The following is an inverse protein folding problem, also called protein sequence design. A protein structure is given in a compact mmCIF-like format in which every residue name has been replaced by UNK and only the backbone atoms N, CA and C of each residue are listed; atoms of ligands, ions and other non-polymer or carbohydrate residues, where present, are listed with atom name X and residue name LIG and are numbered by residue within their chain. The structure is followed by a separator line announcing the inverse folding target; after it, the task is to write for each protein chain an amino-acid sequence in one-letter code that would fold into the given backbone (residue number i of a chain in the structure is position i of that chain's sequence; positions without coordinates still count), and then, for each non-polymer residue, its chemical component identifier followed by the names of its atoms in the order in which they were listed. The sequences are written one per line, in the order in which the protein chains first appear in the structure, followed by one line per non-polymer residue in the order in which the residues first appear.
data_IF_562013013311
#
_entry.id   IF_562013013311
#
_cell.length_a   1.000
_cell.length_b   1.000
_cell.length_c   1.000
_cell.angle_alpha   90.00
_cell.angle_beta   90.00
_cell.angle_gamma   90.00
#
_symmetry.space_group_name_H-M   'P 1'
#
loop_
_entity.id
_entity.type
_entity.pdbx_description
1 polymer ?
#
# COMPACT_ATOMS: atom_id res chain seq x y z
N UNK A 1 -1.41 0.92 32.60
CA UNK A 1 0.02 1.50 31.95
C UNK A 1 0.30 0.94 30.14
N UNK A 2 -0.05 -0.66 30.21
CA UNK A 2 0.70 -1.12 28.79
C UNK A 2 -0.82 -1.23 28.12
N UNK A 3 -1.93 -1.29 28.53
CA UNK A 3 -3.35 -1.39 27.36
C UNK A 3 -2.97 0.15 26.92
N UNK A 4 -3.09 1.27 27.27
CA UNK A 4 -2.79 2.40 27.00
C UNK A 4 -1.88 3.12 25.63
N UNK A 5 -0.43 2.46 26.39
CA UNK A 5 0.51 2.40 25.45
C UNK A 5 -0.01 1.59 23.59
N UNK A 6 -0.91 0.55 24.28
CA UNK A 6 -1.20 -0.12 22.92
C UNK A 6 -2.18 0.77 22.03
N UNK A 7 -3.06 0.91 23.00
CA UNK A 7 -4.03 2.08 22.26
C UNK A 7 -3.63 3.19 21.22
N UNK A 8 -2.73 3.67 21.96
CA UNK A 8 -1.91 5.33 21.76
C UNK A 8 -1.36 4.47 20.44
N UNK A 9 0.22 3.35 20.51
CA UNK A 9 0.81 3.22 18.79
C UNK A 9 -0.28 2.18 17.86
N UNK A 10 -1.15 1.50 18.72
CA UNK A 10 -2.08 1.34 17.65
C UNK A 10 -3.26 2.22 16.58
N UNK A 11 -3.58 3.30 17.77
CA UNK A 11 -3.98 4.45 16.86
C UNK A 11 -3.54 4.99 15.92
N UNK A 12 -2.07 5.77 16.39
CA UNK A 12 -1.20 5.97 15.43
C UNK A 12 -0.66 5.44 14.24
N UNK A 13 -0.49 4.17 14.38
CA UNK A 13 -0.22 3.08 13.08
C UNK A 13 -1.45 2.87 12.56
N UNK A 14 -2.51 3.09 12.93
CA UNK A 14 -3.79 3.23 11.89
C UNK A 14 -4.32 4.17 11.23
N UNK A 15 -3.59 5.13 11.75
CA UNK A 15 -3.98 6.27 11.14
C UNK A 15 -3.29 6.62 10.10
N UNK A 16 -2.05 6.71 10.13
CA UNK A 16 -0.51 6.97 9.11
C UNK A 16 -0.96 5.68 8.23
N UNK A 17 -1.34 4.22 8.46
CA UNK A 17 -1.45 3.33 6.99
C UNK A 17 -2.81 3.72 7.03
N UNK A 18 -4.19 4.00 7.28
CA UNK A 18 -5.25 4.03 6.56
C UNK A 18 -5.30 5.18 5.81
N UNK A 19 -4.58 6.80 5.96
CA UNK A 19 -4.31 7.75 4.89
C UNK A 19 -3.36 7.08 4.03
N UNK A 20 -2.04 6.62 4.19
CA UNK A 20 -1.62 6.24 3.66
C UNK A 20 -2.06 5.25 2.30
N UNK A 21 -2.94 3.99 2.80
CA UNK A 21 -3.85 3.16 1.72
C UNK A 21 -5.11 4.30 1.53
N UNK A 22 -5.66 4.84 1.87
CA UNK A 22 -6.72 5.77 1.08
C UNK A 22 -6.84 6.80 0.47
N UNK A 23 -5.40 7.67 0.32
CA UNK A 23 -4.41 8.34 -0.62
C UNK A 23 -3.87 8.03 -1.55
N UNK A 24 -3.17 6.87 -1.17
CA UNK A 24 -2.15 7.04 -2.14
C UNK A 24 -2.01 4.88 -2.76
N UNK A 25 -2.95 4.45 -2.36
CA UNK A 25 -2.79 2.86 -2.39
C UNK A 25 -1.61 2.27 -1.36
N UNK A 26 -1.13 2.68 -0.27
CA UNK A 26 0.58 2.09 -0.10
C UNK A 26 0.00 0.95 1.02
N UNK A 27 0.35 0.06 1.17
CA UNK A 27 0.70 -1.02 1.84
C UNK A 27 0.32 -0.72 3.50
N UNK A 28 -0.62 -0.53 4.60
CA UNK A 28 -0.65 -0.71 6.06
C UNK A 28 0.85 -1.04 6.58
N UNK A 29 1.24 -2.65 5.63
CA UNK A 29 2.61 -3.00 6.54
C UNK A 29 3.62 -1.94 6.27
N UNK A 30 3.80 -1.29 5.92
CA UNK A 30 4.86 -0.27 5.50
C UNK A 30 5.14 1.14 7.11
N UNK A 31 3.90 0.77 7.61
CA UNK A 31 3.56 1.91 8.60
C UNK A 31 3.38 1.00 10.23
N UNK A 32 2.28 0.08 10.14
CA UNK A 32 1.89 -0.59 11.21
C UNK A 32 3.28 -1.39 11.47
N UNK A 33 3.93 -2.19 10.56
CA UNK A 33 5.01 -3.05 11.16
C UNK A 33 6.24 -2.59 12.12
N UNK A 34 6.72 -1.57 11.60
CA UNK A 34 7.97 -0.55 12.03
C UNK A 34 7.46 0.06 13.56
N UNK A 35 6.28 0.64 13.36
CA UNK A 35 5.76 0.83 14.94
C UNK A 35 5.13 -0.25 15.83
N UNK A 36 4.83 -1.36 15.95
CA UNK A 36 4.74 -2.24 16.91
C UNK A 36 5.68 -2.87 16.96
N UNK A 37 6.81 -3.31 15.82
CA UNK A 37 8.02 -3.59 16.63
C UNK A 37 8.96 -2.86 17.33
N UNK A 38 8.71 -1.40 17.31
CA UNK A 38 9.62 -0.78 17.63
C UNK A 38 9.07 0.09 19.10
N UNK A 39 7.73 0.36 18.91
CA UNK A 39 7.18 0.72 20.65
C UNK A 39 6.71 -0.45 21.16
N UNK A 40 5.77 -1.32 20.59
CA UNK A 40 5.53 -2.77 21.44
C UNK A 40 6.25 -3.61 21.54
N UNK A 41 7.82 -3.75 21.04
CA UNK A 41 8.62 -4.73 21.15
C UNK A 41 7.96 -5.61 20.36
N UNK A 42 7.09 -6.11 19.32
CA UNK A 42 6.59 -7.33 18.48
C UNK A 42 7.74 -7.93 17.84
N UNK A 43 7.01 -9.53 17.76
CA UNK A 43 7.82 -10.39 16.90
C UNK A 43 7.55 -9.27 15.21
N UNK A 44 8.91 -9.19 14.79
CA UNK A 44 8.49 -8.76 13.24
C UNK A 44 7.88 -9.61 12.69
N UNK A 45 7.61 -11.09 12.29
CA UNK A 45 7.10 -11.55 11.72
C UNK A 45 5.43 -11.50 11.67
N UNK A 46 5.21 -11.83 13.21
CA UNK A 46 3.42 -11.13 13.47
C UNK A 46 3.23 -9.88 13.31
N UNK A 47 4.20 -8.98 13.12
CA UNK A 47 3.70 -7.43 12.94
C UNK A 47 3.33 -6.97 11.65
N UNK A 48 4.13 -7.91 11.15
CA UNK A 48 3.61 -8.03 9.25
C UNK A 48 2.37 -8.46 9.58
N UNK A 49 2.34 -9.40 10.01
CA UNK A 49 1.17 -10.36 10.08
C UNK A 49 -0.30 -9.60 10.53
N UNK A 50 -0.08 -9.17 10.81
CA UNK A 50 -0.96 -7.89 11.85
C UNK A 50 -1.30 -6.70 10.57
N UNK A 51 0.06 -6.57 10.09
CA UNK A 51 -0.34 -5.02 9.34
C UNK A 51 -0.77 -5.22 8.10
N UNK A 52 -0.99 -6.84 7.95
CA UNK A 52 -0.97 -7.33 6.18
C UNK A 52 -2.93 -7.33 6.18
N UNK A 53 -3.07 -8.07 7.25
CA UNK A 53 -4.29 -8.18 7.51
C UNK A 53 -5.59 -7.07 8.13
N UNK A 54 -4.66 -5.83 8.55
CA UNK A 54 -5.60 -4.28 8.70
C UNK A 54 -5.64 -3.98 7.43
N UNK A 55 -4.77 -4.22 6.60
CA UNK A 55 -4.77 -3.45 4.78
C UNK A 55 -5.54 -5.12 4.33
N UNK A 56 -6.31 -5.84 4.51
CA UNK A 56 -7.12 -6.73 3.78
C UNK A 56 -8.24 -5.71 3.59
N UNK A 57 -8.95 -4.71 4.91
CA UNK A 57 -10.18 -4.11 5.33
C UNK A 57 -9.73 -2.98 4.25
N UNK A 58 -8.71 -2.16 5.10
CA UNK A 58 -8.46 -0.74 5.12
C UNK A 58 -8.85 -0.56 2.90
N UNK A 59 -7.87 -2.04 2.64
CA UNK A 59 -7.91 -1.71 0.96
C UNK A 59 -9.25 -2.25 0.56
N UNK A 60 -9.54 -2.77 0.81
CA UNK A 60 -10.86 -3.28 0.54
C UNK A 60 -12.32 -1.64 0.70
N UNK A 61 -12.31 -1.37 1.69
CA UNK A 61 -13.33 -0.22 1.67
C UNK A 61 -13.00 0.91 0.64
N UNK A 62 -11.76 0.95 0.73
CA UNK A 62 -11.16 1.99 -0.36
C UNK A 62 -11.81 1.87 -1.45
N UNK A 63 -11.29 0.57 -1.65
CA UNK A 63 -11.22 -0.37 -3.45
C UNK A 63 -13.07 0.03 -3.68
N UNK A 64 -13.76 -0.13 -2.69
CA UNK A 64 -15.10 0.28 -2.74
C UNK A 64 -15.89 1.57 -3.27
N UNK A 65 -15.01 1.94 -2.33
CA UNK A 65 -15.18 4.12 -1.85
C UNK A 65 -15.07 4.46 -3.24
N UNK A 66 -13.73 3.90 -3.94
CA UNK A 66 -13.22 4.40 -5.46
C UNK A 66 -14.19 3.52 -6.71
N UNK A 67 -14.65 2.34 -6.39
CA UNK A 67 -15.67 1.79 -7.42
C UNK A 67 -16.72 2.57 -7.70
N UNK A 68 -17.37 2.82 -6.08
CA UNK A 68 -18.39 3.45 -6.10
C UNK A 68 -18.72 4.91 -7.53
N UNK A 69 -17.38 5.53 -7.04
CA UNK A 69 -17.32 6.63 -7.81
C UNK A 69 -16.52 6.33 -9.61
N UNK A 70 -16.81 5.52 -9.87
CA UNK A 70 -16.25 4.47 -11.11
C UNK A 70 -14.70 4.93 -11.67
N UNK A 71 -13.61 5.18 -10.36
CA UNK A 71 -12.28 5.20 -10.05
C UNK A 71 -11.77 4.09 -9.88
N UNK A 72 -11.77 2.99 -10.55
CA UNK A 72 -11.53 1.39 -10.27
C UNK A 72 -11.62 0.70 -11.89
N UNK A 73 -10.53 0.64 -12.27
CA UNK A 73 -10.17 -0.20 -13.33
C UNK A 73 -10.29 -1.64 -12.63
N UNK A 74 -11.41 -2.48 -13.06
CA UNK A 74 -11.42 -3.83 -12.41
C UNK A 74 -10.62 -4.62 -13.31
N UNK A 75 -10.62 -4.41 -15.02
CA UNK A 75 -10.40 -5.39 -16.00
C UNK A 75 -8.95 -5.56 -15.83
N UNK A 76 -8.40 -4.13 -16.37
CA UNK A 76 -6.65 -4.20 -16.21
C UNK A 76 -6.44 -4.70 -14.98
N UNK A 77 -6.75 -4.40 -13.48
CA UNK A 77 -6.65 -4.77 -12.11
C UNK A 77 -6.61 -6.11 -11.89
N UNK A 78 -7.59 -6.84 -12.38
CA UNK A 78 -7.31 -8.06 -12.52
C UNK A 78 -6.08 -9.27 -13.46
N UNK A 79 -5.90 -8.62 -14.25
CA UNK A 79 -4.89 -8.91 -14.67
C UNK A 79 -4.15 -8.44 -14.47
N UNK A 80 -3.68 -7.32 -13.63
CA UNK A 80 -2.00 -6.67 -12.94
C UNK A 80 -2.32 -7.55 -12.07
N UNK A 81 -2.82 -8.16 -11.16
CA UNK A 81 -3.27 -8.58 -9.72
C UNK A 81 -2.70 -10.04 -10.07
N UNK A 82 -3.13 -11.13 -11.13
CA UNK A 82 -2.43 -12.22 -11.66
C UNK A 82 -1.21 -12.74 -11.52
N UNK A 83 -1.20 -11.27 -12.48
CA UNK A 83 0.66 -11.63 -12.87
C UNK A 83 1.42 -10.61 -11.33
N UNK A 84 0.99 -10.04 -10.50
CA UNK A 84 1.44 -9.56 -9.22
C UNK A 84 1.73 -10.85 -8.72
N UNK A 85 0.63 -11.24 -8.20
CA UNK A 85 0.43 -12.47 -7.66
C UNK A 85 1.45 -13.72 -7.45
N UNK A 86 1.67 -13.98 -9.61
CA UNK A 86 2.83 -15.03 -9.54
C UNK A 86 3.92 -14.45 -9.71
N UNK A 87 4.34 -13.49 -9.81
CA UNK A 87 5.83 -13.05 -9.66
C UNK A 87 5.73 -12.66 -8.60
N UNK A 88 5.00 -12.17 -7.78
CA UNK A 88 5.65 -12.07 -5.82
C UNK A 88 5.98 -13.58 -5.57
N UNK A 89 5.91 -14.29 -5.83
CA UNK A 89 6.16 -15.90 -5.58
C UNK A 89 7.63 -16.23 -6.17
N UNK A 90 7.71 -15.97 -7.05
CA UNK A 90 9.30 -15.66 -8.13
C UNK A 90 10.26 -14.69 -7.16
N UNK A 91 9.43 -13.43 -7.09
CA UNK A 91 10.67 -12.18 -5.97
C UNK A 91 10.88 -13.03 -5.05
N UNK A 92 10.19 -13.14 -4.40
CA UNK A 92 10.35 -14.28 -2.76
C UNK A 92 11.06 -15.06 -2.86
N UNK A 93 11.16 -15.83 -3.75
CA UNK A 93 12.38 -16.80 -4.15
C UNK A 93 13.29 -16.32 -4.30
N UNK A 94 13.74 -14.95 -5.22
CA UNK A 94 15.00 -14.96 -5.25
C UNK A 94 15.55 -14.10 -4.30
N UNK A 95 14.69 -13.37 -3.43
CA UNK A 95 15.06 -12.58 -2.62
C UNK A 95 15.61 -13.78 -1.39
N UNK A 96 14.95 -14.93 -0.65
CA UNK A 96 15.67 -15.74 -0.34
C UNK A 96 16.60 -16.20 -0.63
N UNK A 97 17.01 -16.03 -1.29
CA UNK A 97 18.60 -15.97 -2.05
C UNK A 97 20.05 -14.60 -1.88
N UNK A 98 19.50 -14.07 -1.08
CA UNK A 98 20.09 -12.75 -0.54
C UNK A 98 20.22 -12.49 0.71
N UNK A 99 21.35 -11.96 1.23
CA UNK A 99 21.53 -11.69 2.74
C UNK A 99 20.73 -10.10 3.09
N UNK A 100 19.15 -10.20 4.09
CA UNK A 100 18.41 -10.05 4.43
C UNK A 100 18.48 -8.41 4.61
N UNK A 101 19.65 -7.76 4.76
CA UNK A 101 19.85 -6.28 5.46
C UNK A 101 19.65 -5.02 4.21
N UNK A 102 19.60 -5.72 2.96
CA UNK A 102 19.27 -4.49 1.67
C UNK A 102 17.78 -3.98 1.71
N UNK A 103 16.80 -5.06 2.22
CA UNK A 103 15.29 -4.67 1.35
C UNK A 103 14.65 -3.35 2.54
N UNK A 104 14.93 -2.95 3.63
CA UNK A 104 14.28 -1.98 4.49
C UNK A 104 14.23 -0.92 3.76
N UNK A 105 15.34 -0.63 3.53
CA UNK A 105 16.11 1.25 3.40
C UNK A 105 14.99 1.42 2.08
N UNK A 106 15.25 0.55 0.57
CA UNK A 106 14.31 0.76 -0.28
C UNK A 106 13.18 1.32 -0.40
N UNK A 107 12.17 0.73 0.19
CA UNK A 107 10.37 0.91 0.31
C UNK A 107 10.57 2.50 1.26
N UNK A 108 11.66 2.84 2.20
CA UNK A 108 11.41 4.10 2.79
C UNK A 108 11.83 5.24 1.98
N UNK A 109 12.73 5.06 0.86
CA UNK A 109 13.30 6.13 -0.36
C UNK A 109 12.29 5.81 -1.09
N UNK A 110 11.76 5.21 -1.33
CA UNK A 110 10.80 4.67 -2.82
C UNK A 110 9.42 5.76 -2.16
N UNK A 111 8.91 6.08 -0.74
CA UNK A 111 7.53 6.46 -0.23
C UNK A 111 8.30 8.06 -0.22
N UNK A 112 9.40 8.24 0.31
CA UNK A 112 9.91 9.77 0.20
C UNK A 112 9.58 10.66 -1.27
N UNK A 113 10.73 9.84 -2.20
CA UNK A 113 10.89 10.09 -3.55
C UNK A 113 9.42 10.35 -4.12
N UNK A 114 8.57 9.24 -4.06
CA UNK A 114 7.03 9.57 -4.80
C UNK A 114 6.10 10.33 -3.90
N UNK A 115 6.63 10.53 -2.59
CA UNK A 115 6.11 12.28 -2.13
C UNK A 115 6.43 13.48 -2.88
N UNK A 116 7.55 13.44 -2.81
CA UNK A 116 7.97 15.03 -3.07
C UNK A 116 7.86 14.87 -4.80
N UNK A 117 7.67 13.51 -5.62
CA UNK A 117 7.31 13.32 -7.13
C UNK A 117 5.65 13.82 -6.75
N UNK A 118 4.48 13.77 -6.24
CA UNK A 118 3.14 14.41 -6.57
C UNK A 118 3.11 15.64 -6.00
N UNK A 119 4.11 16.09 -5.31
CA UNK A 119 4.45 17.57 -4.90
C UNK A 119 4.68 18.72 -6.31
N UNK A 120 5.81 17.96 -6.32
CA UNK A 120 6.74 18.92 -7.18
C UNK A 120 6.28 18.68 -8.72
N UNK A 121 6.05 17.45 -9.18
CA UNK A 121 5.55 16.91 -10.59
C UNK A 121 4.02 16.40 -10.29
N UNK A 122 2.77 17.05 -10.53
CA UNK A 122 1.47 16.41 -10.23
C UNK A 122 1.17 15.92 -11.13
N UNK A 123 0.10 14.67 -11.07
CA UNK A 123 -0.44 14.16 -12.10
C UNK A 123 -1.69 14.44 -12.42
N UNK A 124 -1.69 15.03 -13.41
CA UNK A 124 -2.69 15.71 -14.54
C UNK A 124 -3.19 15.10 -15.63
N UNK A 125 -2.96 13.65 -15.31
CA UNK A 125 -3.61 12.81 -16.73
C UNK A 125 -5.35 12.95 -15.95
N UNK A 126 -6.13 13.07 -17.13
CA UNK A 126 -7.40 13.01 -17.03
C UNK A 126 -7.72 11.70 -17.13
N UNK A 127 -9.57 11.58 -17.19
CA UNK A 127 -10.23 10.50 -17.51
C UNK A 127 -10.21 9.82 -18.83
N UNK A 128 -10.34 11.04 -19.50
CA UNK A 128 -10.37 10.91 -21.00
C UNK A 128 -9.10 10.35 -21.34
N UNK A 129 -8.09 11.05 -21.33
CA UNK A 129 -7.09 10.63 -21.89
C UNK A 129 -6.72 9.31 -21.42
N UNK A 130 -6.83 8.81 -20.22
CA UNK A 130 -6.59 7.53 -19.68
C UNK A 130 -7.34 6.95 -20.61
N UNK A 131 -8.55 7.01 -21.14
CA UNK A 131 -9.25 5.97 -21.96
C UNK A 131 -9.17 5.81 -23.54
N UNK A 132 -8.68 7.17 -23.95
CA UNK A 132 -8.00 6.97 -25.35
C UNK A 132 -7.11 5.90 -25.28
N UNK A 133 -6.53 5.18 -24.73
CA UNK A 133 -5.32 4.44 -24.60
C UNK A 133 -5.91 2.96 -25.00
N UNK A 134 -5.60 2.09 -26.12
CA UNK A 134 -6.21 0.97 -26.98
C UNK A 134 -6.39 -0.16 -25.72
N UNK A 135 -7.32 -0.71 -25.57
CA UNK A 135 -7.37 -1.84 -24.31
C UNK A 135 -6.55 -2.72 -24.48
N UNK A 136 -6.29 -3.26 -25.79
CA UNK A 136 -4.99 -4.20 -26.13
C UNK A 136 -3.90 -4.20 -25.12
N UNK A 137 -3.56 -2.64 -25.72
CA UNK A 137 -2.31 -2.43 -25.24
C UNK A 137 -1.85 -1.84 -23.46
N UNK A 138 -3.58 -1.76 -23.16
CA UNK A 138 -3.44 -1.39 -21.76
C UNK A 138 -3.35 -2.81 -20.71
N UNK A 139 -3.81 -3.88 -21.46
CA UNK A 139 -3.86 -4.86 -21.15
C UNK A 139 -1.91 -5.47 -20.95
N UNK A 140 -1.25 -5.69 -22.09
CA UNK A 140 -0.20 -5.70 -22.16
C UNK A 140 0.60 -4.95 -21.68
N UNK A 141 0.74 -3.57 -21.33
CA UNK A 141 0.83 -2.93 -20.13
C UNK A 141 0.75 -3.44 -18.70
N UNK A 142 -0.11 -3.69 -18.30
CA UNK A 142 -0.88 -4.42 -17.17
C UNK A 142 0.14 -5.58 -17.18
N UNK A 143 -0.10 -6.37 -17.69
CA UNK A 143 0.67 -7.88 -17.66
C UNK A 143 2.59 -7.46 -17.39
N UNK A 144 3.12 -6.93 -18.06
CA UNK A 144 4.48 -6.29 -17.82
C UNK A 144 4.72 -6.03 -16.74
N UNK A 145 4.01 -4.63 -16.37
CA UNK A 145 4.10 -4.17 -15.21
C UNK A 145 3.87 -4.62 -13.63
N UNK A 146 2.73 -5.41 -14.02
CA UNK A 146 2.31 -6.36 -13.26
C UNK A 146 3.65 -7.39 -12.71
N UNK A 147 4.24 -8.00 -13.57
CA UNK A 147 5.34 -8.99 -13.63
C UNK A 147 6.16 -8.26 -13.03
N UNK A 148 7.10 -6.49 -13.45
CA UNK A 148 7.55 -6.08 -12.95
C UNK A 148 7.50 -5.93 -11.06
N UNK A 149 5.97 -5.34 -11.09
CA UNK A 149 5.52 -5.25 -9.56
C UNK A 149 5.83 -6.06 -8.48
N UNK A 150 5.42 -7.30 -9.23
CA UNK A 150 5.14 -8.50 -8.51
C UNK A 150 6.65 -9.56 -8.08
N UNK A 151 7.92 -8.95 -9.01
CA UNK A 151 9.23 -9.39 -8.88
C UNK A 151 9.36 -8.33 -7.54
N UNK A 152 9.60 -7.03 -7.53
CA UNK A 152 9.92 -6.14 -6.64
C UNK A 152 9.24 -6.54 -5.23
N UNK A 153 7.82 -6.50 -6.03
CA UNK A 153 7.17 -6.85 -3.90
C UNK A 153 7.47 -7.89 -3.21
N UNK A 154 7.74 -9.10 -4.03
CA UNK A 154 8.13 -10.35 -3.52
C UNK A 154 9.64 -10.43 -3.46
N UNK A 155 10.60 -9.41 -3.96
CA UNK A 155 12.27 -8.70 -2.94
C UNK A 155 11.83 -8.45 -2.13
N UNK A 156 11.36 -7.19 -2.24
CA UNK A 156 11.24 -5.95 -1.18
C UNK A 156 10.27 -6.16 0.28
N UNK A 157 9.24 -6.66 -0.32
CA UNK A 157 8.12 -6.91 0.86
C UNK A 157 6.95 -6.53 0.80
N UNK A 158 6.64 -5.15 1.70
CA UNK A 158 6.06 -4.44 2.37
C UNK A 158 6.03 -3.19 0.78
N UNK A 159 6.79 -2.81 0.04
CA UNK A 159 6.69 -2.04 -0.88
C UNK A 159 5.93 -1.90 -2.08
N UNK A 160 5.07 -2.62 -1.86
CA UNK A 160 4.65 -3.06 -3.76
C UNK A 160 3.17 -2.16 -3.82
N UNK A 161 2.66 -1.95 -2.54
CA UNK A 161 1.58 -0.76 -2.86
C UNK A 161 1.81 0.46 -3.63
N UNK A 162 3.03 1.64 -3.41
CA UNK A 162 4.03 2.47 -3.85
C UNK A 162 4.39 2.47 -5.07
N UNK A 163 5.06 1.07 -5.42
CA UNK A 163 5.04 1.13 -6.79
C UNK A 163 4.16 0.53 -7.62
N UNK A 164 3.30 0.12 -7.03
CA UNK A 164 1.85 0.05 -8.10
C UNK A 164 1.70 1.50 -8.45
N UNK A 165 0.92 2.34 -7.59
CA UNK A 165 0.90 3.62 -7.80
C UNK A 165 1.55 4.50 -8.75
N UNK A 166 3.29 4.41 -8.34
CA UNK A 166 4.14 4.86 -9.47
C UNK A 166 3.75 4.63 -10.73
N UNK A 167 3.77 3.35 -11.07
CA UNK A 167 3.24 2.52 -12.03
C UNK A 167 2.17 2.86 -12.80
N UNK A 168 1.19 2.97 -12.28
CA UNK A 168 0.04 2.95 -12.89
C UNK A 168 0.09 4.41 -13.36
N UNK A 169 0.38 5.77 -12.78
CA UNK A 169 0.79 6.80 -13.05
C UNK A 169 1.38 7.73 -14.04
N UNK A 170 2.71 6.53 -14.22
CA UNK A 170 3.78 7.21 -14.73
C UNK A 170 3.87 6.47 -15.70
N UNK A 171 3.22 5.12 -16.07
CA UNK A 171 3.50 4.35 -17.19
C UNK A 171 2.44 3.95 -18.27
N UNK A 172 1.62 3.65 -17.19
CA UNK A 172 0.10 3.14 -17.86
C UNK A 172 -0.89 4.64 -18.00
N UNK A 173 -0.05 5.77 -17.57
CA UNK A 173 -0.73 7.10 -17.44
C UNK A 173 -2.14 6.90 -17.36
N UNK A 174 -2.69 6.27 -15.98
CA UNK A 174 -4.06 6.64 -15.31
C UNK A 174 -3.89 7.73 -14.53
N UNK A 175 -5.25 8.20 -14.31
CA UNK A 175 -5.48 9.04 -13.68
C UNK A 175 -5.33 8.82 -12.13
N UNK A 176 -4.48 9.82 -11.19
CA UNK A 176 -4.69 9.23 -9.93
C UNK A 176 -5.52 8.63 -9.21
N UNK A 177 -7.03 9.07 -9.47
CA UNK A 177 -8.54 8.41 -8.09
C UNK A 177 -8.36 7.45 -9.24
N UNK A 178 -7.91 6.72 -10.55
CA UNK A 178 -8.21 5.26 -10.68
C UNK A 178 -6.93 4.39 -10.57
N UNK A 179 -5.99 5.60 -10.61
CA UNK A 179 -4.73 4.55 -10.14
C UNK A 179 -4.93 4.02 -8.39
N UNK A 180 -4.92 4.72 -7.91
CA UNK A 180 -5.71 4.48 -6.36
C UNK A 180 -6.29 3.71 -5.95
N UNK A 181 -7.66 3.95 -7.06
CA UNK A 181 -8.82 2.81 -6.41
C UNK A 181 -8.48 1.34 -7.19
N UNK A 182 -7.44 1.17 -8.48
CA UNK A 182 -7.02 0.21 -9.00
C UNK A 182 -5.49 -0.60 -8.44
N UNK A 183 -4.97 0.32 -7.46
CA UNK A 183 -3.99 -0.28 -6.04
C UNK A 183 -4.40 -1.14 -5.47
N UNK A 184 -5.46 -0.08 -4.52
CA UNK A 184 -6.36 -0.72 -3.56
C UNK A 184 -7.06 -1.81 -3.90
N UNK A 185 -7.54 -1.86 -5.04
CA UNK A 185 -8.51 -3.36 -5.61
C UNK A 185 -7.21 -4.57 -5.30
N UNK A 186 -5.66 -4.08 -6.26
CA UNK A 186 -5.31 -5.33 -5.95
C UNK A 186 -4.75 -6.09 -4.49
N UNK A 187 -4.38 -4.57 -4.08
CA UNK A 187 -3.89 -4.85 -2.50
C UNK A 187 -4.64 -5.62 -1.58
N UNK A 188 -6.11 -5.42 -2.23
CA UNK A 188 -6.97 -6.49 -0.71
C UNK A 188 -6.81 -7.51 -1.49
N UNK A 189 -6.53 -8.46 -2.41
CA UNK A 189 -5.93 -9.68 -2.42
C UNK A 189 -4.69 -10.08 -1.98
N UNK A 190 -3.49 -8.89 -2.43
CA UNK A 190 -2.53 -9.53 -1.89
C UNK A 190 -2.00 -9.31 -0.52
N UNK A 191 -2.74 -8.71 0.14
CA UNK A 191 -2.25 -8.97 1.36
C UNK A 191 -3.51 -9.87 2.02
N UNK A 192 -4.33 -10.24 1.48
CA UNK A 192 -5.60 -11.46 2.13
C UNK A 192 -4.23 -12.58 1.61
N UNK A 193 -3.68 -12.51 1.02
CA UNK A 193 -2.47 -13.80 0.61
C UNK A 193 -1.71 -13.72 0.89
N UNK A 194 -0.98 -12.43 1.66
CA UNK A 194 0.21 -12.32 2.98
C UNK A 194 -0.38 -12.72 3.79
N UNK A 195 -1.58 -12.22 4.58
CA UNK A 195 -1.92 -11.98 5.73
C UNK A 195 -1.96 -13.47 6.48
N UNK A 196 -2.72 -14.70 5.63
CA UNK A 196 -3.10 -16.20 5.54
C UNK A 196 -1.67 -16.65 5.61
N UNK A 197 -0.55 -16.57 5.05
CA UNK A 197 0.37 -17.12 5.06
C UNK A 197 1.16 -16.79 6.20
N UNK A 198 0.97 -15.63 6.61
CA UNK A 198 1.73 -15.01 7.62
C UNK A 198 1.47 -15.73 9.22
N UNK A 199 0.11 -15.88 9.12
CA UNK A 199 -0.70 -16.53 10.47
C UNK A 199 -0.55 -18.30 10.58
N UNK A 200 -0.80 -18.28 8.73
CA UNK A 200 -0.26 -20.30 9.00
C UNK A 200 0.84 -20.85 9.31
N UNK A 201 1.83 -19.84 9.19
CA UNK A 201 3.25 -20.44 9.33
C UNK A 201 3.46 -19.77 11.12
N UNK A 202 3.24 -18.42 11.20
CA UNK A 202 3.81 -18.10 12.57
C UNK A 202 2.14 -18.09 14.06
N UNK A 203 1.78 -18.19 13.94
CA UNK A 203 0.37 -18.69 14.57
C UNK A 203 -0.26 -18.17 14.88
N UNK A 204 -1.26 -17.83 15.86
CA UNK A 204 -2.08 -17.18 16.13
C UNK A 204 -1.53 -15.43 16.84
N UNK A 205 -1.89 -14.68 16.15
CA UNK A 205 -1.20 -13.05 16.61
C UNK A 205 -2.65 -12.49 18.04
N UNK A 206 -1.47 -11.50 18.61
CA UNK A 206 -2.65 -10.88 19.60
C UNK A 206 -3.49 -10.46 19.10
N UNK A 207 -4.60 -10.72 19.56
CA UNK A 207 -6.27 -10.45 18.96
C UNK A 207 -6.21 -8.91 19.17
N UNK A 208 -6.09 -8.70 20.38
CA UNK A 208 -6.23 -7.01 20.71
C UNK A 208 -5.03 -5.83 19.99
N UNK A 209 -4.12 -6.03 19.58
CA UNK A 209 -3.73 -5.54 18.56
C UNK A 209 -3.74 -5.62 17.38
N UNK A 210 -4.30 -6.65 16.71
CA UNK A 210 -4.67 -7.02 15.65
C UNK A 210 -5.95 -6.08 15.25
N UNK A 211 -7.28 -6.25 16.26
CA UNK A 211 -8.13 -6.02 16.24
C UNK A 211 -8.44 -4.03 16.10
N UNK A 212 -7.28 -3.75 17.20
CA UNK A 212 -7.17 -2.23 17.43
C UNK A 212 -6.69 -1.58 15.89
N UNK A 213 -5.67 -2.13 15.50
CA UNK A 213 -5.23 -1.66 13.74
C UNK A 213 -6.20 -2.42 12.70
N UNK A 214 -6.87 -3.11 12.77
CA UNK A 214 -7.77 -3.32 11.69
C UNK A 214 -8.98 -2.10 11.95
N UNK A 215 -9.47 -1.70 13.01
CA UNK A 215 -10.44 -0.45 12.94
C UNK A 215 -10.05 0.48 13.11
N UNK A 216 -8.66 1.00 13.33
CA UNK A 216 -7.90 2.29 13.37
C UNK A 216 -7.97 2.55 11.95
N UNK A 217 -7.60 1.48 11.05
CA UNK A 217 -6.67 1.43 9.85
C UNK A 217 -8.13 1.75 8.98
N UNK A 218 -8.95 1.06 9.15
CA UNK A 218 -10.27 0.62 8.40
C UNK A 218 -11.00 2.06 8.31
N UNK A 219 -11.11 2.73 9.74
CA UNK A 219 -11.99 3.83 9.73
C UNK A 219 -11.04 5.07 8.40
N UNK A 220 -9.67 5.38 9.21
CA UNK A 220 -8.88 6.55 8.49
C UNK A 220 -8.62 5.99 6.93
N UNK A 221 -8.71 4.64 6.36
CA UNK A 221 -8.58 4.26 5.31
C UNK A 221 -9.78 5.21 4.34
N UNK A 222 -11.51 4.42 4.93
CA UNK A 222 -12.67 5.02 4.76
C UNK A 222 -12.43 6.85 4.22
N UNK A 223 -11.70 7.34 5.56
CA UNK A 223 -12.15 8.92 5.26
C UNK A 223 -11.61 9.45 4.34
N UNK A 224 -10.00 8.78 4.05
CA UNK A 224 -9.10 9.46 3.35
C UNK A 224 -9.51 8.97 1.78
N UNK A 225 -9.91 7.83 1.73
CA UNK A 225 -10.87 7.46 0.34
C UNK A 225 -11.95 8.09 -0.08
N UNK A 226 -12.99 8.82 0.87
CA UNK A 226 -14.22 9.83 0.76
C UNK A 226 -13.69 11.26 0.02
N UNK A 227 -12.27 11.63 1.22
CA UNK A 227 -11.93 12.92 0.59
C UNK A 227 -11.29 12.98 -0.48
N UNK A 228 -10.72 12.09 -0.88
CA UNK A 228 -9.61 11.86 -1.90
C UNK A 228 -10.49 12.03 -3.49
N UNK A 229 -11.65 11.24 -3.23
CA UNK A 229 -12.53 11.53 -4.36
C UNK A 229 -13.24 12.60 -4.61
N UNK A 230 -13.78 12.85 -3.22
CA UNK A 230 -14.15 14.65 -3.99
C UNK A 230 -13.25 15.54 -4.07
N UNK A 231 -11.86 15.23 -3.75
CA UNK A 231 -10.67 16.57 -3.92
C UNK A 231 -10.40 16.66 -5.58
N UNK A 232 -10.56 18.11 -5.69
CA UNK A 232 -10.01 18.66 -7.01
C UNK A 232 -8.31 17.37 -7.48
N UNK A 233 -7.78 17.15 -8.87
CA UNK A 233 -6.85 16.48 -8.83
C UNK A 233 -5.61 17.45 -8.33
N UNK A 234 -5.75 18.45 -8.37
CA UNK A 234 -4.47 19.68 -7.55
C UNK A 234 -4.25 19.41 -6.27
N UNK A 235 -5.27 19.51 -5.50
CA UNK A 235 -5.79 18.98 -4.68
C UNK A 235 -5.41 17.67 -3.70
N UNK A 236 -5.82 16.61 -4.37
CA UNK A 236 -4.99 15.15 -4.10
C UNK A 236 -4.20 14.88 -4.50
N UNK A 237 -2.96 15.50 -5.63
CA UNK A 237 -1.65 15.23 -5.65
C UNK A 237 -1.32 15.78 -4.44
N UNK A 238 -1.53 17.24 -4.05
CA UNK A 238 -0.71 17.41 -2.90
C UNK A 238 -1.25 16.66 -1.65
N UNK A 239 -2.04 16.31 -1.30
CA UNK A 239 -2.64 15.79 0.03
C UNK A 239 -1.67 14.42 0.13
N UNK A 240 -2.14 13.75 -1.50
CA UNK A 240 -1.08 12.52 -1.48
C UNK A 240 0.41 12.57 -1.15
N UNK A 241 1.26 13.95 -1.73
CA UNK A 241 2.60 13.93 -1.50
C UNK A 241 2.94 14.11 -0.38
N UNK A 242 2.14 15.32 0.52
CA UNK A 242 2.34 15.25 1.71
C UNK A 242 2.15 14.41 2.79
N UNK A 243 0.78 13.51 2.65
CA UNK A 243 1.04 11.91 3.35
C UNK A 243 1.84 10.97 3.31
N UNK A 244 2.53 11.03 2.31
CA UNK A 244 4.00 10.04 1.42
C UNK A 244 5.23 10.46 2.05
N UNK A 245 5.18 11.81 2.04
CA UNK A 245 6.37 12.80 2.68
C UNK A 245 6.86 12.28 3.99
N UNK A 246 5.31 12.78 5.30
CA UNK A 246 5.23 12.63 6.43
C UNK A 246 5.52 10.93 6.75
N UNK A 247 5.08 9.60 5.81
CA UNK A 247 5.04 8.79 6.29
C UNK A 247 7.00 8.41 6.02
N UNK A 248 7.17 8.58 5.05
CA UNK A 248 8.34 8.27 4.76
C UNK A 248 9.62 8.86 5.99
N UNK A 249 9.52 10.22 6.37
CA UNK A 249 10.19 10.78 7.68
C UNK A 249 9.88 9.92 8.41
N UNK A 250 8.37 9.16 9.11
CA UNK A 250 7.97 8.84 10.25
C UNK A 250 8.92 7.06 10.04
N UNK A 251 8.67 6.66 8.98
CA UNK A 251 9.14 5.36 8.87
C UNK A 251 10.83 5.60 8.72
N UNK A 252 11.35 6.54 8.31
CA UNK A 252 12.87 6.33 8.18
C UNK A 252 13.31 6.87 9.47
N UNK A 253 12.76 7.78 10.68
CA UNK A 253 13.15 8.11 12.18
C UNK A 253 13.19 6.79 12.61
N UNK A 254 12.04 5.95 12.50
CA UNK A 254 12.07 4.59 13.22
C UNK A 254 12.59 3.84 12.81
N UNK A 255 13.43 3.39 11.70
CA UNK A 255 13.94 2.88 10.94
C UNK A 255 15.81 3.56 12.00
N UNK A 256 16.00 4.40 11.93
CA UNK A 256 17.43 4.89 12.72
C UNK A 256 17.29 4.53 14.32
N UNK A 257 16.42 4.28 15.19
CA UNK A 257 15.98 3.67 16.72
C UNK A 257 16.20 2.74 16.78
N UNK A 258 16.34 1.51 15.33
CA UNK A 258 16.87 0.36 15.50
C UNK A 258 18.06 0.21 15.31
#
# INVERSE_FOLDING_TARGET
MKIFITVLVTFFAGMGAGLGTGFAGMSAAAVISPMLITFLGMDPYMAVGIALASDVLASAVSAYTYGRKKNLDIKNGLIMMATVLAFTVVGSYLASLLPSATMGSFSVIMTFLLGIKFIVRPVMTTKEAMEKVPAKKRAIQSVICGTIIGLICGFVGAGGGMMMLLILTTVLGYELKTAVGTSVFIMTFTALTGAISHFAIGGMPDMTVLILCVVFTLIWARIAAVFANKAQPKTLNRATGIVLVVLGIVVFVFSLIK
#
